data_IF_809414694569
#
_entry.id   IF_809414694569
#
_cell.length_a   1.000
_cell.length_b   1.000
_cell.length_c   1.000
_cell.angle_alpha   90.00
_cell.angle_beta   90.00
_cell.angle_gamma   90.00
#
_symmetry.space_group_name_H-M   'P 1'
#
loop_
_entity.id
_entity.type
_entity.pdbx_description
1 polymer ?
#
# COMPACT_ATOMS: atom_id res chain seq x y z
N UNK A 1 -1.72 8.09 18.32
CA UNK A 1 -2.21 9.23 17.68
C UNK A 1 -1.29 9.70 16.32
N UNK A 2 -1.93 9.75 15.42
CA UNK A 2 -0.77 11.12 14.29
C UNK A 2 -0.82 12.18 14.79
N UNK A 3 -0.01 12.75 14.22
CA UNK A 3 0.33 14.25 13.75
C UNK A 3 -1.07 14.82 14.17
N UNK A 4 -2.20 14.77 12.86
CA UNK A 4 -3.43 15.82 12.42
C UNK A 4 -3.85 15.65 13.93
N UNK A 5 -4.26 14.44 14.43
CA UNK A 5 -5.27 14.07 15.48
C UNK A 5 -4.54 14.95 16.58
N UNK A 6 -3.24 14.87 16.82
CA UNK A 6 -2.55 15.94 17.97
C UNK A 6 -2.91 17.43 17.48
N UNK A 7 -3.25 18.31 16.05
CA UNK A 7 -3.05 19.22 15.66
C UNK A 7 -4.76 19.22 16.28
N UNK A 8 -5.60 18.46 16.08
CA UNK A 8 -7.40 18.85 16.11
C UNK A 8 -7.81 18.96 17.74
N UNK A 9 -6.50 18.04 18.57
CA UNK A 9 -6.66 17.82 19.91
C UNK A 9 -6.15 19.17 20.64
N UNK A 10 -5.05 19.86 20.33
CA UNK A 10 -5.01 21.62 20.65
C UNK A 10 -5.83 23.12 20.21
N UNK A 11 -6.20 22.12 18.88
CA UNK A 11 -7.02 23.46 18.18
C UNK A 11 -8.53 23.23 19.21
N UNK A 12 -8.98 22.17 19.91
CA UNK A 12 -10.04 22.25 20.23
C UNK A 12 -9.78 22.81 21.76
N UNK A 13 -8.61 22.89 21.96
CA UNK A 13 -8.31 23.72 23.50
C UNK A 13 -8.53 25.09 23.26
N UNK A 14 -7.90 25.77 22.04
CA UNK A 14 -8.12 26.93 21.68
C UNK A 14 -9.62 27.59 21.81
N UNK A 15 -10.56 26.80 21.82
CA UNK A 15 -11.69 27.32 21.60
C UNK A 15 -12.60 27.46 22.89
N UNK A 16 -11.61 27.58 23.81
CA UNK A 16 -12.32 27.85 25.30
C UNK A 16 -11.74 29.27 25.93
N UNK A 17 -12.46 30.08 24.80
CA UNK A 17 -11.84 31.63 25.58
C UNK A 17 -12.78 32.20 26.81
N UNK A 18 -12.28 31.75 28.06
CA UNK A 18 -13.02 32.21 29.05
C UNK A 18 -12.58 33.34 30.27
N UNK A 19 -11.53 34.53 29.53
CA UNK A 19 -11.49 35.63 30.79
C UNK A 19 -10.26 36.49 29.56
N UNK A 20 -10.24 37.79 30.33
CA UNK A 20 -8.98 38.59 30.14
C UNK A 20 -8.32 38.80 31.23
N UNK A 21 -7.66 37.59 31.36
CA UNK A 21 -7.17 37.29 32.43
C UNK A 21 -5.70 37.08 32.14
N UNK A 22 -4.36 37.67 32.66
CA UNK A 22 -2.98 37.05 32.09
C UNK A 22 -2.57 35.62 32.13
N UNK A 23 -3.28 35.10 32.98
CA UNK A 23 -3.17 33.67 33.10
C UNK A 23 -4.06 32.60 31.37
N UNK A 24 -5.38 33.96 30.61
CA UNK A 24 -5.61 33.14 29.71
C UNK A 24 -4.75 33.41 28.82
N UNK A 25 -4.29 34.65 28.79
CA UNK A 25 -3.60 35.29 28.18
C UNK A 25 -1.73 34.02 27.40
N UNK A 26 -1.57 33.85 28.39
CA UNK A 26 -0.24 32.73 28.59
C UNK A 26 -0.71 30.97 28.38
N UNK A 27 -2.24 30.62 28.80
CA UNK A 27 -2.79 29.40 28.02
C UNK A 27 -2.93 29.39 26.51
N UNK A 28 -3.18 30.64 25.83
CA UNK A 28 -3.47 30.97 24.38
C UNK A 28 -2.11 30.64 23.68
N UNK A 29 -0.56 31.21 24.38
CA UNK A 29 0.14 31.57 23.94
C UNK A 29 0.80 30.08 23.62
N UNK A 30 0.47 29.48 24.96
CA UNK A 30 1.30 27.86 25.12
C UNK A 30 0.48 27.08 24.12
N UNK A 31 -0.54 26.98 23.89
CA UNK A 31 -1.45 26.12 23.17
C UNK A 31 -1.16 26.61 21.61
N UNK A 32 -0.86 28.28 21.29
CA UNK A 32 -0.78 28.49 19.94
C UNK A 32 0.90 27.68 19.39
N UNK A 33 1.71 28.29 20.46
CA UNK A 33 2.98 27.33 20.59
C UNK A 33 2.98 25.71 20.07
N UNK A 34 2.34 25.25 20.67
CA UNK A 34 2.20 23.90 21.05
C UNK A 34 1.92 22.98 19.12
N UNK A 35 0.62 23.74 18.90
CA UNK A 35 0.53 24.09 17.47
C UNK A 35 1.29 24.40 16.54
N UNK A 36 2.37 24.92 16.12
CA UNK A 36 2.75 25.16 15.70
C UNK A 36 4.07 24.39 15.67
N UNK A 37 4.63 24.12 17.05
CA UNK A 37 5.30 23.30 17.16
C UNK A 37 4.83 21.58 16.68
N UNK A 38 3.91 21.42 16.91
CA UNK A 38 3.21 19.98 16.21
C UNK A 38 3.04 19.88 14.66
N UNK A 39 2.53 21.26 14.05
CA UNK A 39 3.04 21.18 12.75
C UNK A 39 4.43 21.32 11.96
N UNK A 40 5.11 21.08 12.92
CA UNK A 40 6.69 21.04 12.45
C UNK A 40 7.03 19.12 12.61
N UNK A 41 6.41 18.47 12.93
CA UNK A 41 6.55 17.18 13.34
C UNK A 41 6.85 16.35 11.81
N UNK A 42 7.76 15.74 11.88
CA UNK A 42 7.59 14.95 10.12
C UNK A 42 6.45 13.91 10.41
N UNK A 43 5.51 13.62 9.44
CA UNK A 43 4.85 12.57 9.61
C UNK A 43 5.36 11.09 9.11
N UNK A 44 5.23 10.26 10.16
CA UNK A 44 5.91 9.00 9.99
C UNK A 44 5.66 8.31 8.61
N UNK A 45 6.56 8.19 7.34
CA UNK A 45 6.32 7.81 6.24
C UNK A 45 5.87 6.59 6.00
N UNK A 46 4.75 6.21 5.45
CA UNK A 46 4.28 5.14 5.35
C UNK A 46 4.65 4.30 4.33
N UNK A 47 4.96 2.93 5.22
CA UNK A 47 6.37 1.75 4.11
C UNK A 47 5.25 1.19 3.20
N UNK A 48 6.02 1.21 1.89
CA UNK A 48 5.37 0.48 0.87
C UNK A 48 5.39 -0.89 1.22
N UNK A 49 4.29 -1.87 0.79
CA UNK A 49 4.64 -2.85 1.29
C UNK A 49 3.77 -4.10 0.40
N UNK A 50 4.29 -5.16 -0.50
CA UNK A 50 3.52 -6.04 -0.74
C UNK A 50 2.27 -6.67 -0.97
N UNK A 51 1.38 -6.46 -2.33
CA UNK A 51 -0.05 -6.84 -2.09
C UNK A 51 -0.37 -8.47 -1.16
N UNK A 52 0.04 -9.11 -1.17
CA UNK A 52 0.27 -10.20 -0.33
C UNK A 52 0.31 -10.04 1.04
N UNK A 53 1.26 -8.90 1.51
CA UNK A 53 1.11 -8.76 2.82
C UNK A 53 0.40 -7.53 3.26
N UNK A 54 -0.59 -6.94 2.10
CA UNK A 54 -1.51 -6.07 2.59
C UNK A 54 -2.73 -6.92 3.09
N UNK A 55 -3.13 -7.88 2.03
CA UNK A 55 -4.18 -8.83 1.82
C UNK A 55 -3.81 -9.44 3.53
N UNK A 56 -2.84 -10.06 3.95
CA UNK A 56 -2.70 -10.75 4.79
C UNK A 56 -2.73 -10.02 6.22
N UNK A 57 -2.16 -8.17 6.14
CA UNK A 57 -2.71 -7.75 7.53
C UNK A 57 -4.03 -7.73 7.82
N UNK A 58 -4.62 -7.54 6.90
CA UNK A 58 -6.26 -6.90 6.74
C UNK A 58 -7.07 -8.04 7.07
N UNK A 59 -6.61 -9.58 6.48
CA UNK A 59 -7.05 -10.99 7.21
C UNK A 59 -6.58 -10.79 8.87
N UNK A 60 -5.81 -10.36 8.86
CA UNK A 60 -4.85 -10.23 10.40
C UNK A 60 -5.86 -9.90 11.42
N UNK A 61 -6.36 -8.20 11.04
CA UNK A 61 -6.74 -7.13 11.33
C UNK A 61 -8.33 -8.10 11.80
N UNK A 62 -8.63 -8.18 10.89
CA UNK A 62 -10.32 -8.81 10.79
C UNK A 62 -10.04 -10.21 11.98
N UNK A 63 -9.23 -11.20 11.79
CA UNK A 63 -9.69 -12.08 12.60
C UNK A 63 -8.95 -11.72 14.32
N UNK A 64 -8.47 -10.41 14.31
CA UNK A 64 -8.08 -9.93 16.05
C UNK A 64 -8.59 -9.00 16.39
N UNK A 65 -9.76 -8.78 15.62
CA UNK A 65 -10.40 -7.52 16.20
C UNK A 65 -11.16 -8.07 17.65
N UNK A 66 -11.23 -9.17 17.84
CA UNK A 66 -11.98 -10.26 19.01
C UNK A 66 -10.88 -9.77 20.27
N UNK A 67 -9.55 -9.17 19.76
CA UNK A 67 -8.58 -9.27 21.43
C UNK A 67 -8.09 -8.49 20.86
N UNK A 68 -8.54 -7.00 20.82
CA UNK A 68 -8.04 -6.04 20.69
C UNK A 68 -7.05 -5.73 20.97
N UNK A 69 -5.94 -5.87 19.88
CA UNK A 69 -4.83 -5.16 19.18
C UNK A 69 -4.81 -4.12 19.33
N UNK A 70 -4.70 -3.03 20.64
CA UNK A 70 -4.11 -1.66 20.60
C UNK A 70 -3.28 -1.20 20.27
N UNK A 71 -2.20 -2.17 20.00
CA UNK A 71 -0.61 -1.43 19.35
C UNK A 71 0.45 -2.24 18.35
N UNK A 72 0.87 -1.78 17.48
CA UNK A 72 1.67 -2.27 16.57
C UNK A 72 3.03 -3.55 17.27
N UNK A 73 3.08 -3.29 18.86
CA UNK A 73 4.10 -3.69 19.56
C UNK A 73 3.22 -5.28 20.10
N UNK A 74 2.00 -5.01 20.45
CA UNK A 74 1.59 -6.35 21.02
C UNK A 74 0.93 -7.25 19.47
N UNK A 75 1.03 -6.41 18.76
CA UNK A 75 0.93 -7.37 17.27
C UNK A 75 2.48 -7.87 16.95
N UNK A 76 3.03 -7.33 16.68
CA UNK A 76 4.75 -8.00 16.73
C UNK A 76 5.17 -9.06 17.64
N UNK A 77 4.52 -8.48 18.95
CA UNK A 77 5.24 -9.80 19.71
C UNK A 77 4.37 -11.10 19.77
N UNK A 78 3.07 -10.96 19.28
CA UNK A 78 2.55 -12.19 18.65
C UNK A 78 2.60 -12.84 17.31
N UNK A 79 3.19 -11.88 16.26
CA UNK A 79 3.57 -12.56 14.98
C UNK A 79 5.30 -13.22 15.29
N UNK A 80 6.25 -12.67 16.47
CA UNK A 80 7.76 -12.95 16.73
C UNK A 80 7.70 -14.45 17.78
N UNK A 81 6.58 -14.81 18.04
CA UNK A 81 6.01 -16.07 18.95
C UNK A 81 5.36 -17.15 17.69
N UNK A 82 4.31 -16.93 17.18
CA UNK A 82 4.72 -17.80 15.82
C UNK A 82 5.66 -17.98 14.94
N UNK A 83 6.31 -16.85 14.41
CA UNK A 83 7.25 -16.80 14.02
C UNK A 83 8.33 -17.95 14.03
N UNK A 84 8.59 -17.97 15.92
CA UNK A 84 9.75 -18.90 16.52
C UNK A 84 9.43 -20.16 16.56
N UNK A 85 7.83 -20.13 16.93
CA UNK A 85 7.47 -21.46 17.85
C UNK A 85 6.42 -22.41 16.61
N UNK A 86 6.12 -22.31 16.01
CA UNK A 86 5.39 -22.43 15.00
C UNK A 86 4.48 -23.53 15.49
N UNK A 87 3.59 -22.08 16.04
CA UNK A 87 2.45 -23.16 17.21
C UNK A 87 1.27 -23.22 16.02
N UNK A 88 0.99 -22.13 15.18
CA UNK A 88 0.05 -22.30 14.29
C UNK A 88 -1.48 -21.50 14.57
N UNK A 89 -1.25 -20.38 15.57
CA UNK A 89 -2.05 -19.56 16.22
C UNK A 89 -2.55 -18.65 15.28
N UNK A 90 -1.45 -18.43 13.83
CA UNK A 90 -1.39 -17.17 13.06
C UNK A 90 -1.05 -18.06 11.78
N UNK A 91 -2.02 -17.45 10.75
CA UNK A 91 -1.39 -18.30 9.26
C UNK A 91 -0.40 -17.25 8.64
N UNK A 92 0.94 -16.92 8.81
CA UNK A 92 2.06 -16.56 8.61
C UNK A 92 2.34 -17.52 7.14
N UNK A 93 2.09 -17.45 6.03
CA UNK A 93 1.69 -18.42 4.80
C UNK A 93 3.60 -17.94 4.50
N UNK A 94 3.70 -18.89 3.79
CA UNK A 94 5.35 -18.73 3.40
C UNK A 94 5.72 -17.50 2.59
N UNK A 95 4.80 -17.05 2.04
CA UNK A 95 5.40 -15.58 1.22
C UNK A 95 5.77 -14.52 2.16
N UNK A 96 4.62 -14.67 3.21
CA UNK A 96 5.11 -13.67 4.42
C UNK A 96 6.04 -13.61 5.23
N UNK A 97 6.30 -15.19 5.74
CA UNK A 97 7.77 -15.65 5.94
C UNK A 97 8.84 -15.08 5.50
N UNK A 98 8.97 -15.53 4.04
CA UNK A 98 9.96 -15.31 3.12
C UNK A 98 10.35 -13.90 2.99
N UNK A 99 8.92 -12.86 3.08
CA UNK A 99 9.03 -11.62 2.89
C UNK A 99 9.92 -11.43 4.24
N UNK A 100 9.78 -11.43 5.66
CA UNK A 100 9.88 -11.20 6.61
C UNK A 100 11.78 -11.12 6.85
N UNK A 101 11.93 -12.71 6.04
CA UNK A 101 13.46 -13.19 6.14
C UNK A 101 14.57 -12.00 5.64
N UNK A 102 13.51 -10.78 4.66
CA UNK A 102 15.10 -10.20 4.31
C UNK A 102 15.21 -8.48 4.79
N UNK A 103 16.28 -8.54 4.84
CA UNK A 103 16.84 -7.16 5.93
C UNK A 103 15.65 -5.93 6.12
N UNK A 104 15.30 -5.42 7.08
CA UNK A 104 14.65 -4.20 7.01
C UNK A 104 12.84 -4.45 7.24
N UNK A 105 12.87 -5.41 6.65
CA UNK A 105 10.91 -5.55 6.21
C UNK A 105 10.00 -5.66 7.86
N UNK A 106 10.93 -6.23 8.61
CA UNK A 106 10.78 -6.35 9.86
C UNK A 106 10.05 -5.12 10.65
N UNK A 107 11.00 -3.91 10.05
CA UNK A 107 10.38 -2.53 10.60
C UNK A 107 9.71 -2.18 9.42
N UNK A 108 9.80 -2.26 8.25
CA UNK A 108 8.42 -1.95 7.25
C UNK A 108 7.18 -2.51 7.88
N UNK A 109 7.20 -3.38 8.20
CA UNK A 109 6.16 -4.28 9.06
C UNK A 109 5.81 -3.16 10.01
N UNK A 110 6.13 -3.31 11.34
CA UNK A 110 6.21 -2.61 12.29
C UNK A 110 5.55 -1.73 12.05
N UNK A 111 5.92 -0.34 11.16
CA UNK A 111 5.65 0.99 10.18
C UNK A 111 3.98 0.47 9.90
N UNK A 112 3.91 -0.08 8.94
CA UNK A 112 2.93 -0.65 8.38
C UNK A 112 1.71 -0.81 9.77
N UNK A 113 2.14 -1.35 10.38
CA UNK A 113 0.70 -1.65 11.77
C UNK A 113 0.55 -0.31 12.49
N UNK A 114 1.41 0.58 12.91
CA UNK A 114 1.53 1.61 13.28
C UNK A 114 1.10 3.13 12.83
N UNK A 115 1.03 3.46 11.82
CA UNK A 115 1.34 4.25 10.82
C UNK A 115 0.26 4.14 9.58
N UNK A 116 0.12 2.77 9.17
CA UNK A 116 -0.66 2.39 7.97
C UNK A 116 0.66 2.16 6.91
N UNK A 117 0.17 1.60 5.59
CA UNK A 117 0.79 1.57 4.19
C UNK A 117 0.44 1.80 3.17
N UNK A 118 1.15 1.82 2.55
CA UNK A 118 0.60 1.81 0.50
C UNK A 118 1.33 0.55 0.68
N UNK A 119 0.23 -0.24 -0.60
CA UNK A 119 0.22 -1.14 -1.34
C UNK A 119 1.03 -1.21 -2.59
N UNK A 120 2.38 -1.67 -2.94
CA UNK A 120 3.48 -1.62 -4.34
C UNK A 120 2.34 -1.98 -4.75
N UNK A 121 1.91 -1.30 -6.01
CA UNK A 121 1.36 -1.60 -7.11
C UNK A 121 2.52 -2.43 -8.23
N UNK A 122 1.48 -3.56 -8.55
CA UNK A 122 2.13 -4.34 -9.15
C UNK A 122 2.35 -4.03 -10.52
N UNK A 123 3.78 -3.57 -11.03
CA UNK A 123 4.14 -3.47 -12.69
C UNK A 123 3.05 -4.43 -13.94
N UNK A 124 2.61 -3.30 -14.49
CA UNK A 124 1.61 -3.45 -15.58
C UNK A 124 2.21 -3.54 -16.77
N UNK A 125 1.82 -4.26 -17.69
CA UNK A 125 2.20 -4.35 -19.12
C UNK A 125 1.38 -4.13 -20.38
N UNK A 126 1.58 -3.88 -21.25
CA UNK A 126 0.54 -3.87 -22.81
C UNK A 126 1.32 -5.40 -23.57
N UNK A 127 1.05 -6.30 -23.85
CA UNK A 127 1.80 -6.82 -24.77
C UNK A 127 1.44 -7.05 -26.54
N UNK A 128 2.96 -6.26 -26.78
CA UNK A 128 2.50 -5.45 -28.64
C UNK A 128 3.04 -6.42 -29.26
N UNK A 129 2.65 -6.89 -30.62
CA UNK A 129 3.52 -8.19 -31.57
C UNK A 129 3.21 -7.04 -32.70
N UNK A 130 4.67 -6.54 -32.85
CA UNK A 130 4.51 -5.27 -34.15
C UNK A 130 4.39 -5.77 -35.45
N UNK A 131 4.73 -6.95 -35.38
CA UNK A 131 4.46 -8.24 -37.09
C UNK A 131 3.40 -8.81 -37.54
N UNK A 132 2.25 -8.45 -36.15
CA UNK A 132 0.59 -8.90 -36.35
C UNK A 132 0.22 -7.53 -37.00
N UNK A 133 -0.99 -8.09 -37.64
CA UNK A 133 -1.92 -6.56 -37.97
C UNK A 133 -2.96 -7.53 -38.06
N UNK A 134 -3.73 -6.42 -37.25
CA UNK A 134 -4.86 -7.13 -36.73
C UNK A 134 -6.05 -7.10 -37.75
N UNK A 135 -5.75 -6.14 -38.63
CA UNK A 135 -6.61 -6.17 -39.97
C UNK A 135 -5.87 -4.88 -41.14
N UNK A 136 -6.80 -5.03 -41.96
CA UNK A 136 -6.19 -4.11 -43.72
C UNK A 136 -6.07 -2.87 -43.16
N UNK A 137 -5.62 -2.02 -42.51
CA UNK A 137 -5.86 -0.71 -41.97
C UNK A 137 -5.13 -0.46 -40.66
N UNK A 138 -4.82 -1.55 -40.12
CA UNK A 138 -4.69 -1.57 -38.23
C UNK A 138 -2.97 -1.84 -37.99
N UNK A 139 -2.37 -1.12 -37.80
CA UNK A 139 -0.57 -1.65 -37.46
C UNK A 139 -0.62 -1.99 -36.31
N UNK A 140 -1.60 -1.84 -35.35
CA UNK A 140 -0.70 -2.69 -34.04
C UNK A 140 -2.01 -3.28 -33.36
N UNK A 141 -1.04 -4.95 -32.73
CA UNK A 141 -1.77 -6.01 -32.60
C UNK A 141 -1.63 -5.94 -30.85
N UNK A 142 -2.34 -6.36 -29.96
CA UNK A 142 -2.33 -5.88 -28.39
C UNK A 142 -2.96 -6.76 -28.11
N UNK A 143 -2.42 -7.96 -26.97
CA UNK A 143 -3.06 -8.68 -26.13
C UNK A 143 -4.13 -7.82 -25.27
N UNK A 144 -5.41 -8.47 -25.69
CA UNK A 144 -6.31 -8.07 -24.59
C UNK A 144 -7.57 -9.34 -23.97
N UNK A 145 -7.47 -9.40 -22.36
CA UNK A 145 -8.31 -10.36 -22.24
C UNK A 145 -9.91 -10.20 -22.50
N UNK A 146 -10.58 -11.18 -22.53
CA UNK A 146 -11.85 -11.37 -22.83
C UNK A 146 -12.81 -12.37 -22.43
N UNK A 147 -14.10 -12.42 -21.68
CA UNK A 147 -14.82 -13.90 -21.24
C UNK A 147 -13.94 -14.57 -21.46
N UNK A 148 -13.33 -15.18 -22.87
CA UNK A 148 -13.37 -16.42 -23.08
C UNK A 148 -11.72 -17.16 -23.17
N UNK A 149 -10.98 -16.01 -22.83
CA UNK A 149 -9.54 -16.11 -22.72
C UNK A 149 -8.72 -14.94 -23.05
N UNK A 150 -7.65 -15.06 -24.26
CA UNK A 150 -6.92 -13.67 -24.56
C UNK A 150 -7.17 -13.58 -26.33
N UNK A 151 -7.52 -12.43 -27.03
CA UNK A 151 -7.59 -12.16 -28.17
C UNK A 151 -6.64 -10.55 -28.40
N UNK A 152 -6.69 -10.63 -30.12
CA UNK A 152 -5.56 -9.43 -30.30
C UNK A 152 -6.50 -8.55 -30.63
N UNK A 153 -6.44 -7.31 -30.17
CA UNK A 153 -7.15 -5.97 -29.99
C UNK A 153 -5.99 -5.01 -31.19
N UNK A 154 -6.62 -3.99 -31.88
CA UNK A 154 -6.00 -2.96 -32.68
C UNK A 154 -5.62 -1.50 -31.95
N UNK A 155 -5.65 -1.64 -30.59
CA UNK A 155 -5.38 -0.51 -29.55
C UNK A 155 -4.85 -1.29 -28.44
N UNK A 156 -4.32 -0.04 -27.50
CA UNK A 156 -4.39 -0.27 -25.93
C UNK A 156 -4.62 0.41 -24.92
N UNK A 157 -6.14 0.98 -25.16
CA UNK A 157 -7.07 1.92 -24.31
C UNK A 157 -7.85 1.75 -23.66
N UNK A 158 -7.92 -0.03 -23.30
CA UNK A 158 -8.43 -0.68 -22.29
C UNK A 158 -7.92 -1.06 -21.04
N UNK A 159 -8.05 -0.72 -19.75
CA UNK A 159 -7.98 -1.69 -18.86
C UNK A 159 -7.45 -3.41 -19.10
N UNK A 160 -8.33 -4.05 -19.55
CA UNK A 160 -8.34 -5.32 -20.22
C UNK A 160 -6.97 -5.79 -20.93
N UNK A 161 -6.04 -4.72 -21.27
CA UNK A 161 -5.02 -4.63 -22.46
C UNK A 161 -3.61 -4.59 -21.31
N UNK A 162 -4.13 -4.34 -20.21
CA UNK A 162 -3.13 -4.92 -18.84
C UNK A 162 -3.05 -6.01 -18.57
N UNK A 163 -1.47 -6.60 -18.54
CA UNK A 163 -1.47 -7.61 -17.68
C UNK A 163 -0.42 -7.20 -16.45
N UNK A 164 -0.21 -7.87 -15.78
CA UNK A 164 0.97 -9.21 -14.56
C UNK A 164 1.96 -9.52 -15.47
N UNK A 165 3.54 -9.74 -15.25
CA UNK A 165 4.17 -10.33 -15.28
C UNK A 165 3.86 -11.83 -15.73
N UNK A 166 3.01 -12.45 -14.40
CA UNK A 166 2.57 -14.00 -14.28
C UNK A 166 1.61 -13.76 -14.74
N UNK A 167 0.66 -13.20 -15.33
CA UNK A 167 -0.48 -13.80 -16.62
C UNK A 167 0.10 -13.43 -17.62
N UNK A 168 1.13 -12.40 -18.20
CA UNK A 168 1.46 -13.20 -19.29
C UNK A 168 2.46 -14.29 -19.35
N UNK A 169 3.28 -14.42 -18.84
CA UNK A 169 3.93 -15.63 -18.88
C UNK A 169 3.07 -16.94 -18.37
N UNK A 170 1.76 -16.93 -17.88
CA UNK A 170 0.83 -18.19 -17.58
C UNK A 170 -0.01 -18.13 -19.41
N UNK A 171 0.05 -17.58 -20.01
CA UNK A 171 -0.39 -17.31 -20.82
C UNK A 171 0.78 -18.07 -21.97
N UNK A 172 1.38 -17.52 -22.13
CA UNK A 172 2.91 -18.17 -23.12
C UNK A 172 4.03 -17.51 -22.67
N UNK A 173 5.03 -17.43 -21.69
CA UNK A 173 6.49 -17.15 -21.55
C UNK A 173 6.88 -16.33 -22.43
N UNK A 174 6.91 -16.61 -23.99
CA UNK A 174 7.36 -16.35 -25.00
C UNK A 174 7.15 -14.82 -25.18
N UNK A 175 5.80 -14.49 -24.28
CA UNK A 175 5.04 -13.41 -24.80
C UNK A 175 6.20 -11.97 -23.86
N UNK A 176 6.47 -12.68 -22.62
CA UNK A 176 7.48 -11.72 -22.27
C UNK A 176 8.23 -10.66 -22.94
N UNK A 177 8.89 -11.16 -23.77
CA UNK A 177 9.55 -10.41 -24.94
C UNK A 177 8.93 -9.24 -26.09
N UNK A 178 7.51 -9.36 -25.68
CA UNK A 178 6.72 -8.56 -26.12
C UNK A 178 6.20 -7.31 -25.25
N UNK A 179 6.46 -7.53 -23.65
CA UNK A 179 5.85 -6.58 -22.64
C UNK A 179 6.28 -5.40 -22.58
N UNK A 180 5.32 -4.09 -23.08
CA UNK A 180 5.63 -2.81 -22.67
C UNK A 180 5.17 -2.58 -21.27
N UNK A 181 5.92 -1.82 -20.52
CA UNK A 181 5.62 -1.33 -19.20
C UNK A 181 4.81 -0.04 -19.27
N UNK A 182 2.87 -0.26 -18.74
CA UNK A 182 2.02 1.00 -19.08
C UNK A 182 2.71 2.48 -18.86
N UNK A 183 3.46 2.14 -17.86
CA UNK A 183 3.96 4.00 -17.04
C UNK A 183 4.95 4.35 -18.13
N UNK A 184 5.35 3.93 -19.31
CA UNK A 184 6.34 4.32 -20.58
C UNK A 184 5.22 4.98 -21.43
N UNK A 185 4.06 4.37 -22.14
CA UNK A 185 3.57 4.81 -22.94
C UNK A 185 2.44 6.11 -22.50
N UNK A 186 2.16 6.44 -21.31
CA UNK A 186 1.69 7.70 -21.12
C UNK A 186 2.30 9.18 -21.56
N UNK A 187 3.85 9.45 -21.98
CA UNK A 187 4.57 10.55 -22.21
C UNK A 187 5.09 10.27 -23.55
N UNK A 188 4.23 9.47 -24.57
CA UNK A 188 4.55 9.57 -25.75
C UNK A 188 3.42 10.28 -26.83
#
# INVERSE_FOLDING_TARGET
MNKQGLIEKLESLSIVKSGESTYDEGFYDGVYASIESAKQLDEPQKPVVPKFVAEWLEKMRKQLVSYHFESGARFMMFIGIDYHQRRGLLTLNEKVRRWLEKDGNEVKLSNAIDYGYEVEQEPLYYVYFPEITASAGIGEAYLMKTRNGVELADNNDFDDMKFTEQEIKTIDERYWAFAVPVEEVMEG
#
